data_IF_234983481153
#
_entry.id   IF_234983481153
#
_cell.length_a   1.000
_cell.length_b   1.000
_cell.length_c   1.000
_cell.angle_alpha   90.00
_cell.angle_beta   90.00
_cell.angle_gamma   90.00
#
_symmetry.space_group_name_H-M   'P 1'
#
loop_
_entity.id
_entity.type
_entity.pdbx_description
1 polymer ?
#
# COMPACT_ATOMS: atom_id res chain seq x y z
N UNK A 1 4.31 1.13 16.61
CA UNK A 1 3.07 0.37 15.93
C UNK A 1 3.81 0.03 14.01
N UNK A 2 3.35 -0.65 13.45
CA UNK A 2 3.13 -0.30 12.03
C UNK A 2 2.44 -0.36 11.00
N UNK A 3 2.70 -0.20 9.67
CA UNK A 3 1.28 -0.53 8.89
C UNK A 3 1.84 -1.62 8.20
N UNK A 4 0.44 -2.47 8.06
CA UNK A 4 1.02 -3.64 7.36
C UNK A 4 0.13 -3.41 5.91
N UNK A 5 0.84 -4.24 4.51
CA UNK A 5 0.17 -4.21 3.23
C UNK A 5 0.33 -5.48 2.98
N UNK A 6 -0.66 -5.60 2.39
CA UNK A 6 -0.81 -6.99 1.58
C UNK A 6 -0.80 -6.48 0.04
N UNK A 7 -0.04 -7.21 -0.09
CA UNK A 7 -0.40 -7.19 -2.18
C UNK A 7 -0.67 -8.37 -2.45
N UNK A 8 -1.73 -8.15 -3.25
CA UNK A 8 -2.58 -8.88 -4.19
C UNK A 8 -1.86 -8.80 -5.98
N UNK A 9 -1.90 -10.35 -6.28
CA UNK A 9 -2.05 -10.15 -7.98
C UNK A 9 -3.75 -10.81 -8.27
N UNK A 10 -4.06 -10.01 -9.35
CA UNK A 10 -5.64 -10.76 -9.60
C UNK A 10 -5.38 -10.60 -11.41
N UNK A 11 -6.25 -11.38 -12.41
CA UNK A 11 -6.17 -11.36 -13.74
C UNK A 11 -7.69 -11.98 -14.02
N UNK A 12 -8.14 -12.03 -15.07
CA UNK A 12 -9.74 -12.07 -15.58
C UNK A 12 -9.77 -13.63 -15.66
N UNK A 13 -10.08 -14.16 -14.97
CA UNK A 13 -10.63 -15.64 -15.21
C UNK A 13 -9.12 -16.47 -14.51
N UNK A 14 -8.54 -16.20 -13.52
CA UNK A 14 -7.93 -16.31 -12.39
C UNK A 14 -8.18 -16.45 -11.24
N UNK A 15 -7.27 -16.81 -10.42
CA UNK A 15 -7.91 -16.37 -9.00
C UNK A 15 -6.91 -15.63 -8.32
N UNK A 16 -7.38 -14.51 -7.40
CA UNK A 16 -6.22 -13.49 -7.03
C UNK A 16 -5.01 -14.34 -6.02
N UNK A 17 -3.89 -14.04 -6.16
CA UNK A 17 -2.76 -14.53 -5.39
C UNK A 17 -2.41 -13.25 -4.85
N UNK A 18 -1.89 -13.96 -3.46
CA UNK A 18 -1.40 -13.26 -2.11
C UNK A 18 0.22 -13.10 -2.95
N UNK A 19 1.14 -11.59 -3.22
CA UNK A 19 2.39 -11.36 -3.49
C UNK A 19 2.94 -11.22 -2.50
N UNK A 20 2.66 -10.33 -1.48
CA UNK A 20 3.70 -10.31 -0.55
C UNK A 20 2.66 -9.67 0.83
N UNK A 21 3.39 -9.95 1.98
CA UNK A 21 3.09 -9.08 2.98
C UNK A 21 4.00 -8.08 3.60
N UNK A 22 4.12 -6.65 3.87
CA UNK A 22 5.21 -6.20 3.99
C UNK A 22 4.68 -5.07 5.25
N UNK A 23 5.57 -5.10 6.27
CA UNK A 23 5.01 -4.28 7.08
C UNK A 23 6.48 -2.98 7.76
N UNK A 24 5.70 -1.79 8.06
CA UNK A 24 6.59 -0.87 7.83
C UNK A 24 6.41 0.47 8.91
N UNK A 25 7.43 0.37 9.68
CA UNK A 25 7.37 1.33 11.19
C UNK A 25 6.72 2.39 10.67
N UNK A 26 5.91 3.02 11.50
CA UNK A 26 5.22 5.16 11.07
C UNK A 26 6.31 5.81 11.52
N UNK A 27 7.07 5.96 10.08
CA UNK A 27 8.09 6.77 10.70
C UNK A 27 8.03 7.02 9.05
N UNK A 28 8.11 8.75 9.31
CA UNK A 28 8.07 9.77 7.73
C UNK A 28 9.13 9.70 6.97
N UNK A 29 9.12 9.26 5.48
CA UNK A 29 10.17 8.59 4.65
C UNK A 29 10.29 6.99 4.58
N UNK A 30 10.24 6.50 5.33
CA UNK A 30 9.95 5.38 5.30
C UNK A 30 9.15 4.29 3.84
N UNK A 31 10.34 3.61 3.34
CA UNK A 31 9.56 3.11 2.01
C UNK A 31 10.17 1.69 1.63
N UNK A 32 9.13 0.88 0.82
CA UNK A 32 9.47 -0.10 0.32
C UNK A 32 9.27 -0.20 -1.15
N UNK A 33 9.46 -1.31 -2.23
CA UNK A 33 8.91 -1.61 -3.14
C UNK A 33 8.45 -2.89 -3.60
N UNK A 34 7.01 -2.54 -3.38
CA UNK A 34 6.68 -3.91 -4.34
C UNK A 34 6.75 -3.81 -5.34
N UNK A 35 5.71 -4.99 -5.56
CA UNK A 35 5.81 -5.33 -6.96
C UNK A 35 4.92 -4.10 -8.45
N UNK A 36 4.17 -3.55 -7.79
CA UNK A 36 3.67 -1.96 -8.55
C UNK A 36 4.26 -1.13 -9.00
N UNK A 37 4.75 -0.35 -7.95
CA UNK A 37 5.48 0.73 -7.18
C UNK A 37 5.84 0.92 -5.97
N UNK A 38 6.76 1.89 -6.29
CA UNK A 38 7.14 2.49 -4.72
C UNK A 38 6.25 2.99 -3.28
N UNK A 39 6.49 2.75 -2.54
CA UNK A 39 5.13 3.39 -1.72
C UNK A 39 6.10 3.37 -0.29
N UNK A 40 5.48 4.63 0.44
CA UNK A 40 6.49 5.48 0.94
C UNK A 40 5.04 6.49 2.14
N UNK A 41 5.70 6.33 3.03
CA UNK A 41 4.97 6.73 4.12
C UNK A 41 5.66 8.56 4.20
N UNK A 42 4.45 9.29 3.98
CA UNK A 42 4.49 10.51 3.54
C UNK A 42 4.58 11.48 5.16
N UNK A 43 3.37 10.75 5.94
CA UNK A 43 2.94 12.02 7.01
C UNK A 43 2.71 11.42 7.85
N UNK A 44 3.06 11.06 8.93
CA UNK A 44 2.57 10.13 10.44
C UNK A 44 1.21 11.48 11.50
N UNK A 45 0.27 11.09 11.55
CA UNK A 45 -0.58 11.71 11.86
C UNK A 45 -1.08 11.24 12.96
N UNK A 46 -1.69 11.64 14.20
CA UNK A 46 -2.30 10.85 15.54
C UNK A 46 -3.27 9.44 15.19
N UNK A 47 -4.44 10.11 14.53
CA UNK A 47 -5.21 8.68 13.98
C UNK A 47 -5.03 8.23 12.70
N UNK A 48 -4.02 9.12 11.44
CA UNK A 48 -3.91 7.94 10.70
C UNK A 48 -2.65 8.70 9.81
N UNK A 49 -2.33 7.49 8.64
CA UNK A 49 -0.76 8.07 8.07
C UNK A 49 -1.01 8.08 6.65
N UNK A 50 -0.24 9.33 5.74
CA UNK A 50 -0.74 9.64 4.68
C UNK A 50 0.52 8.44 4.24
N UNK A 51 0.27 7.60 2.84
CA UNK A 51 1.21 6.96 2.38
C UNK A 51 0.84 7.30 0.47
N UNK A 52 2.00 7.27 0.07
CA UNK A 52 1.74 7.60 -1.37
C UNK A 52 2.65 6.18 -2.09
N UNK A 53 1.95 5.79 -3.46
CA UNK A 53 2.79 5.25 -4.46
C UNK A 53 3.09 6.12 -5.19
N UNK A 54 4.49 5.70 -5.51
CA UNK A 54 5.02 6.37 -6.63
C UNK A 54 5.85 5.70 -7.82
N UNK A 55 5.94 6.50 -8.70
CA UNK A 55 6.57 5.61 -10.00
C UNK A 55 8.20 5.62 -9.54
N UNK A 56 9.25 4.95 -10.19
CA UNK A 56 10.63 5.53 -9.99
C UNK A 56 11.33 6.16 -10.06
N UNK A 57 10.70 7.10 -11.14
CA UNK A 57 11.12 8.54 -11.44
C UNK A 57 10.66 9.77 -10.26
N UNK A 58 9.58 9.09 -9.34
CA UNK A 58 9.27 9.96 -8.00
C UNK A 58 8.23 10.62 -8.36
N UNK A 59 7.53 10.33 -9.19
CA UNK A 59 6.23 10.80 -9.77
C UNK A 59 4.89 10.25 -9.26
N UNK A 60 4.07 10.99 -8.53
CA UNK A 60 2.97 10.52 -7.92
C UNK A 60 2.12 9.92 -8.58
N UNK A 61 1.61 8.22 -8.01
CA UNK A 61 0.67 7.56 -8.57
C UNK A 61 -0.93 7.88 -8.08
N UNK A 62 -0.31 7.29 -6.49
CA UNK A 62 -1.93 8.03 -5.71
C UNK A 62 -1.40 8.15 -4.32
N UNK A 63 -2.27 8.80 -3.74
CA UNK A 63 -2.25 9.25 -2.14
C UNK A 63 -2.83 8.29 -1.61
N UNK A 64 -3.25 8.27 -0.33
CA UNK A 64 -3.79 7.15 0.84
C UNK A 64 -3.87 7.56 2.34
N UNK A 65 -5.10 7.90 2.63
CA UNK A 65 -5.13 8.06 3.80
C UNK A 65 -5.63 6.97 4.79
N UNK A 66 -4.44 6.16 5.69
CA UNK A 66 -4.51 4.96 6.67
C UNK A 66 -4.90 5.70 7.64
N UNK A 67 -6.44 4.75 8.00
CA UNK A 67 -6.79 5.71 9.27
C UNK A 67 -6.77 4.75 10.45
N UNK A 68 -6.36 4.60 11.69
CA UNK A 68 -6.17 3.59 12.60
C UNK A 68 -7.43 3.22 12.87
N UNK A 69 -7.37 1.51 13.12
CA UNK A 69 -9.03 0.91 13.07
C UNK A 69 -9.15 0.89 12.26
N UNK A 70 -8.81 1.11 10.53
CA UNK A 70 -9.68 1.18 9.42
C UNK A 70 -8.96 0.12 8.25
N UNK A 71 -9.61 -0.32 8.10
CA UNK A 71 -8.46 -1.05 6.59
C UNK A 71 -8.94 -0.43 4.95
N UNK A 72 -7.88 0.16 4.73
CA UNK A 72 -7.88 0.82 3.35
C UNK A 72 -7.76 -0.24 2.24
N UNK A 73 -8.25 -0.08 1.10
CA UNK A 73 -8.24 -1.20 0.12
C UNK A 73 -7.74 0.11 -1.30
N UNK A 74 -6.62 -0.36 -2.45
CA UNK A 74 -6.41 0.13 -3.43
C UNK A 74 -6.05 -0.42 -4.57
N UNK A 75 -6.83 -0.19 -5.26
CA UNK A 75 -6.70 -1.26 -6.58
C UNK A 75 -6.35 -0.33 -7.77
N UNK A 76 -5.39 0.16 -8.37
CA UNK A 76 -5.11 0.69 -9.89
C UNK A 76 -5.88 0.25 -10.50
N UNK A 77 -6.40 1.07 -11.68
CA UNK A 77 -6.95 0.76 -12.58
C UNK A 77 -6.27 0.11 -13.49
N UNK A 78 -6.71 -1.39 -14.29
CA UNK A 78 -6.55 -2.53 -14.66
C UNK A 78 -7.06 -3.14 -15.95
N UNK A 79 -6.91 -3.51 -16.58
CA UNK A 79 -8.16 -3.68 -17.50
C UNK A 79 -8.04 -5.82 -17.47
N UNK A 80 -7.25 -6.27 -17.84
CA UNK A 80 -7.17 -7.78 -17.72
C UNK A 80 -6.29 -8.37 -16.38
N UNK A 81 -5.74 -7.45 -15.45
CA UNK A 81 -5.07 -8.02 -14.32
C UNK A 81 -4.44 -6.72 -13.42
N UNK A 82 -3.96 -7.05 -12.35
CA UNK A 82 -3.05 -6.19 -12.01
C UNK A 82 -2.35 -6.55 -10.46
N UNK A 83 -2.47 -5.47 -9.72
CA UNK A 83 -2.18 -5.51 -8.29
C UNK A 83 -3.12 -4.67 -7.66
N UNK A 84 -3.73 -5.03 -6.08
CA UNK A 84 -4.39 -4.81 -5.04
C UNK A 84 -3.86 -4.99 -3.73
N UNK A 85 -3.92 -3.60 -3.16
CA UNK A 85 -3.26 -3.72 -1.64
C UNK A 85 -4.24 -3.27 -0.99
N UNK A 86 -4.08 -3.92 0.65
CA UNK A 86 -4.97 -3.95 1.27
C UNK A 86 -3.72 -3.58 2.33
N UNK A 87 -4.32 -2.17 3.32
CA UNK A 87 -3.10 -1.16 3.94
C UNK A 87 -4.09 -1.49 5.73
N UNK A 88 -3.31 -1.74 6.58
CA UNK A 88 -4.31 -1.10 8.16
C UNK A 88 -2.75 -0.86 8.98
N UNK A 89 -3.34 -0.58 9.84
CA UNK A 89 -2.40 -0.27 11.08
C UNK A 89 -1.93 -1.59 11.86
N UNK A 90 -1.35 -1.86 12.53
CA UNK A 90 -1.13 -2.84 13.47
C UNK A 90 0.40 -2.68 14.24
N UNK A 91 -0.18 -3.58 15.64
CA UNK A 91 1.17 -3.36 16.51
C UNK A 91 2.21 -3.68 16.37
N UNK A 92 2.28 -4.82 15.64
CA UNK A 92 3.78 -5.76 15.41
C UNK A 92 4.34 -5.68 14.38
#
# INVERSE_FOLDING_TARGET
MKIKIVEYFWAVGHRTKRKGTYKLPLIEGKSLKPHFANLRIDKVEEDKVIVSFNRDDGTLIKELAVEKGKQNYYRPMSMDGGYEYILKFTRF
#
